data_IF_224370098236
#
_entry.id   IF_224370098236
#
_cell.length_a   1.000
_cell.length_b   1.000
_cell.length_c   1.000
_cell.angle_alpha   90.00
_cell.angle_beta   90.00
_cell.angle_gamma   90.00
#
_symmetry.space_group_name_H-M   'P 1'
#
loop_
_entity.id
_entity.type
_entity.pdbx_description
1 polymer ?
#
# COMPACT_ATOMS: atom_id res chain seq x y z
N UNK A 1 13.83 -4.15 1.17
CA UNK A 1 13.16 -4.97 1.78
C UNK A 1 11.27 -4.95 1.58
N UNK A 2 10.90 -5.32 0.45
CA UNK A 2 9.48 -5.20 0.41
C UNK A 2 8.60 -6.06 1.09
N UNK A 3 7.85 -6.00 2.32
CA UNK A 3 7.33 -7.48 2.66
C UNK A 3 5.89 -7.18 2.53
N UNK A 4 4.98 -6.43 1.89
CA UNK A 4 3.91 -6.37 1.30
C UNK A 4 3.51 -5.14 0.13
N UNK A 5 2.77 -4.77 -0.21
CA UNK A 5 2.42 -4.31 -1.33
C UNK A 5 2.25 -2.65 -1.34
N UNK A 6 2.68 -1.99 -2.62
CA UNK A 6 2.76 -0.31 -2.36
C UNK A 6 1.01 -0.45 -2.86
N UNK A 7 0.91 0.90 -2.09
CA UNK A 7 -1.39 1.08 -2.01
C UNK A 7 -1.12 2.76 -2.11
N UNK A 8 -1.87 3.40 -2.69
CA UNK A 8 -1.86 4.77 -2.58
C UNK A 8 -2.93 5.00 -1.61
N UNK A 9 -2.79 5.34 -0.79
CA UNK A 9 -4.07 6.08 0.33
C UNK A 9 -4.84 7.12 -0.82
N UNK A 10 -5.52 6.76 -0.74
CA UNK A 10 -6.80 7.92 -1.81
C UNK A 10 -7.67 8.68 -0.53
N UNK A 11 -8.10 7.81 0.72
CA UNK A 11 -8.82 8.48 1.62
C UNK A 11 -8.19 7.90 3.28
N UNK A 12 -8.53 8.64 3.87
CA UNK A 12 -7.90 8.73 5.60
C UNK A 12 -8.72 9.15 6.35
N UNK A 13 -9.38 8.12 7.23
CA UNK A 13 -9.84 8.29 8.39
C UNK A 13 -9.48 8.08 9.79
N UNK A 14 -9.50 8.44 10.72
CA UNK A 14 -9.25 8.02 11.84
C UNK A 14 -8.84 6.36 11.77
N UNK A 15 -7.47 6.15 11.72
CA UNK A 15 -7.05 5.01 11.89
C UNK A 15 -6.75 4.16 10.84
N UNK A 16 -7.65 4.78 10.11
CA UNK A 16 -8.03 3.86 8.64
C UNK A 16 -8.12 4.53 7.52
N UNK A 17 -7.69 3.65 6.37
CA UNK A 17 -7.26 4.85 5.40
C UNK A 17 -7.85 3.52 4.17
N UNK A 18 -8.10 3.90 3.33
CA UNK A 18 -8.55 3.15 1.72
C UNK A 18 -7.77 3.28 1.01
N UNK A 19 -7.39 2.23 0.46
CA UNK A 19 -5.82 2.89 -0.48
C UNK A 19 -6.14 1.59 -1.40
N UNK A 20 -5.31 2.04 -2.69
CA UNK A 20 -5.32 2.01 -3.92
C UNK A 20 -4.45 0.48 -4.36
N UNK A 21 -4.10 -0.75 -4.35
CA UNK A 21 -3.05 -1.80 -4.34
C UNK A 21 -3.50 -1.98 -5.71
N UNK A 22 -2.84 -1.76 -6.85
CA UNK A 22 -2.38 -2.27 -8.30
C UNK A 22 -3.87 -2.06 -8.61
N UNK A 23 -4.90 -1.12 -8.55
CA UNK A 23 -5.94 -0.68 -9.30
C UNK A 23 -7.25 -1.16 -8.33
N UNK A 24 -6.99 -2.43 -7.42
CA UNK A 24 -8.04 -2.38 -6.34
C UNK A 24 -8.09 -1.85 -4.85
N UNK A 25 -9.24 -1.67 -4.69
CA UNK A 25 -9.50 -0.35 -3.37
C UNK A 25 -9.47 -1.80 -1.96
N UNK A 26 -8.86 -0.99 -1.09
CA UNK A 26 -8.70 -1.95 -0.12
C UNK A 26 -8.97 -0.90 1.27
N UNK A 27 -9.35 -1.53 2.54
CA UNK A 27 -9.58 -0.30 3.44
C UNK A 27 -8.73 -1.15 4.30
N UNK A 28 -7.55 -0.17 5.16
CA UNK A 28 -6.40 -0.68 5.87
C UNK A 28 -6.15 0.03 7.29
N UNK A 29 -5.54 -0.54 8.23
CA UNK A 29 -5.27 0.64 9.23
C UNK A 29 -4.21 0.88 9.45
N UNK A 30 -4.12 2.10 9.62
CA UNK A 30 -3.08 3.40 9.59
C UNK A 30 -2.53 3.24 11.22
N UNK A 31 -2.78 2.24 12.33
CA UNK A 31 -2.43 2.76 13.75
C UNK A 31 -0.53 2.42 14.06
N UNK A 32 -0.23 1.95 12.90
CA UNK A 32 1.50 1.83 13.60
C UNK A 32 1.97 3.22 12.76
N UNK A 33 1.49 4.00 11.82
CA UNK A 33 1.88 5.10 10.89
C UNK A 33 1.46 6.18 11.78
N UNK A 34 0.70 6.54 12.63
CA UNK A 34 0.54 7.67 13.63
C UNK A 34 0.01 8.86 12.07
N UNK A 35 0.26 9.85 13.00
CA UNK A 35 -0.27 10.88 11.72
C UNK A 35 0.42 11.41 11.08
N UNK A 36 1.56 10.73 10.73
CA UNK A 36 2.78 11.15 9.75
C UNK A 36 1.90 10.76 8.19
N UNK A 37 0.79 10.85 8.20
CA UNK A 37 0.34 9.81 6.61
C UNK A 37 -0.93 10.85 6.04
N UNK A 38 -1.60 10.64 4.88
CA UNK A 38 -2.07 11.82 4.61
C UNK A 38 -2.89 11.01 3.00
N UNK A 39 -3.87 11.74 2.36
CA UNK A 39 -4.13 10.95 1.43
C UNK A 39 -3.21 11.71 0.22
N UNK A 40 -2.97 10.54 -0.85
CA UNK A 40 -1.85 10.62 -1.60
C UNK A 40 -0.28 10.27 -1.07
N UNK A 41 -0.51 9.79 0.11
CA UNK A 41 0.80 9.05 0.33
C UNK A 41 1.10 7.67 -0.09
N UNK A 42 2.03 6.77 -0.39
CA UNK A 42 2.33 5.68 -0.87
C UNK A 42 2.40 4.92 0.36
N UNK A 43 1.97 3.63 0.75
CA UNK A 43 2.37 3.03 1.74
C UNK A 43 2.40 1.37 1.37
N UNK A 44 3.14 0.52 2.52
CA UNK A 44 3.23 -0.43 1.88
C UNK A 44 1.96 -1.15 3.12
N UNK A 45 1.51 -2.04 2.25
CA UNK A 45 0.23 -2.50 3.02
C UNK A 45 0.60 -4.08 3.49
N UNK A 46 0.65 -4.68 4.15
CA UNK A 46 1.09 -6.15 4.67
C UNK A 46 -0.30 -6.63 5.70
N UNK A 47 -0.87 -7.18 5.00
CA UNK A 47 -2.01 -8.28 6.17
C UNK A 47 -2.69 -7.11 6.79
N UNK A 48 -3.43 -6.15 6.04
CA UNK A 48 -4.07 -5.26 6.40
C UNK A 48 -3.97 -4.50 7.17
N UNK A 49 -2.45 -4.33 7.16
CA UNK A 49 -1.91 -3.22 7.78
C UNK A 49 -1.09 -2.10 6.92
N UNK A 50 -1.00 -1.15 7.15
CA UNK A 50 -0.24 0.12 6.53
C UNK A 50 1.54 0.23 7.50
N UNK A 51 2.25 -0.68 6.81
CA UNK A 51 3.64 -0.83 7.80
C UNK A 51 4.92 0.31 7.61
N UNK A 52 4.41 0.85 6.50
CA UNK A 52 5.97 2.19 6.38
C UNK A 52 5.18 3.09 5.31
N UNK A 53 5.77 3.71 5.12
CA UNK A 53 5.35 5.37 4.06
C UNK A 53 6.61 4.86 3.02
N UNK A 54 6.55 4.98 1.72
CA UNK A 54 7.64 5.14 1.60
C UNK A 54 7.23 6.36 -0.08
N UNK A 55 7.93 6.84 -0.77
CA UNK A 55 7.73 7.78 -1.42
C UNK A 55 7.16 6.94 -3.31
N UNK A 56 7.35 7.90 -4.06
CA UNK A 56 5.91 7.48 -5.00
C UNK A 56 7.17 6.92 -6.42
N UNK A 57 8.46 6.79 -6.51
CA UNK A 57 9.29 6.42 -7.16
C UNK A 57 9.77 4.84 -6.64
N UNK A 58 10.01 4.83 -5.51
CA UNK A 58 9.76 3.72 -4.73
C UNK A 58 8.93 2.85 -4.75
N UNK A 59 7.50 3.29 -4.74
CA UNK A 59 6.27 2.47 -4.75
C UNK A 59 6.17 2.11 -6.54
N UNK A 60 5.97 3.13 -7.35
CA UNK A 60 6.07 2.33 -8.50
C UNK A 60 7.09 1.22 -9.09
N UNK A 61 8.42 1.23 -8.63
CA UNK A 61 9.43 0.59 -9.13
C UNK A 61 8.81 -0.82 -8.41
N UNK A 62 8.01 -1.14 -6.75
CA UNK A 62 8.37 -2.18 -6.46
C UNK A 62 6.82 -2.83 -6.89
N UNK A 63 5.48 -2.02 -7.62
CA UNK A 63 4.76 -2.41 -7.65
C UNK A 63 5.10 -3.03 -9.44
N UNK A 64 6.12 -2.27 -10.13
CA UNK A 64 6.04 -2.53 -11.15
C UNK A 64 6.65 -4.44 -11.16
N UNK A 65 7.80 -4.61 -10.41
CA UNK A 65 8.60 -5.62 -9.94
C UNK A 65 7.53 -6.91 -9.09
N UNK A 66 6.86 -6.32 -8.53
CA UNK A 66 5.39 -7.26 -8.26
C UNK A 66 4.62 -7.70 -9.08
N UNK A 67 4.34 -6.57 -10.23
CA UNK A 67 3.08 -7.56 -10.95
C UNK A 67 3.60 -7.86 -11.94
N UNK A 68 5.01 -8.09 -12.24
CA UNK A 68 5.91 -8.22 -13.34
C UNK A 68 6.04 -10.17 -12.65
N UNK A 69 6.69 -10.25 -11.94
CA UNK A 69 6.56 -11.64 -11.29
C UNK A 69 5.57 -12.21 -10.87
N UNK A 70 4.40 -11.88 -10.71
CA UNK A 70 3.11 -12.43 -9.89
C UNK A 70 2.19 -12.09 -11.32
N UNK A 71 2.52 -11.98 -12.37
CA UNK A 71 1.17 -12.15 -13.28
C UNK A 71 0.54 -13.16 -13.23
N UNK A 72 0.98 -13.85 -13.25
CA UNK A 72 0.55 -15.08 -13.94
C UNK A 72 0.35 -16.35 -11.91
N UNK A 73 0.48 -15.25 -10.75
CA UNK A 73 0.41 -16.28 -9.69
C UNK A 73 -0.89 -16.08 -9.09
N UNK A 74 -1.98 -14.62 -9.61
CA UNK A 74 -3.25 -14.37 -9.26
C UNK A 74 -2.82 -14.53 -7.57
N UNK A 75 -2.33 -13.66 -7.27
CA UNK A 75 -2.13 -13.78 -5.40
C UNK A 75 -2.80 -12.92 -5.17
N UNK A 76 -3.85 -12.95 -3.72
CA UNK A 76 -4.43 -12.29 -3.19
C UNK A 76 -3.33 -11.13 -1.76
N UNK A 77 -3.65 -9.96 -1.61
CA UNK A 77 -3.15 -9.25 -0.80
C UNK A 77 -3.30 -9.13 0.76
#
# INVERSE_FOLDING_TARGET
MCLGFPGLIEKLDVHVATVNVAGTKREISTIFLGDDVKAGDWVVVHAGFAISKIDEKEAKETLEFLLDYTDESKHSF
#
